data_IF_020769150771
#
_entry.id   IF_020769150771
#
_cell.length_a   1.000
_cell.length_b   1.000
_cell.length_c   1.000
_cell.angle_alpha   90.00
_cell.angle_beta   90.00
_cell.angle_gamma   90.00
#
_symmetry.space_group_name_H-M   'P 1'
#
loop_
_entity.id
_entity.type
_entity.pdbx_description
1 polymer ?
#
# COMPACT_ATOMS: atom_id res chain seq x y z
N UNK A 1 -5.03 14.38 -12.33
CA UNK A 1 -5.97 15.75 -13.20
C UNK A 1 -7.18 16.06 -12.13
N UNK A 2 -6.79 17.43 -11.85
CA UNK A 2 -8.02 18.18 -10.61
C UNK A 2 -8.95 18.53 -11.62
N UNK A 3 -10.47 18.22 -10.95
CA UNK A 3 -11.51 18.36 -11.84
C UNK A 3 -11.89 19.54 -11.11
N UNK A 4 -11.80 20.60 -11.92
CA UNK A 4 -12.36 21.94 -11.75
C UNK A 4 -13.59 22.29 -11.62
N UNK A 5 -14.21 21.57 -10.33
CA UNK A 5 -15.69 21.47 -10.04
C UNK A 5 -16.35 23.26 -10.46
N UNK A 6 -16.56 24.04 -11.09
CA UNK A 6 -17.17 25.08 -11.19
C UNK A 6 -18.59 25.36 -10.06
N UNK A 7 -18.58 26.06 -9.61
CA UNK A 7 -20.10 26.37 -9.10
C UNK A 7 -21.14 26.86 -9.68
N UNK A 8 -22.12 25.73 -10.83
CA UNK A 8 -23.19 25.95 -11.77
C UNK A 8 -23.47 27.46 -11.31
N UNK A 9 -23.86 28.60 -10.20
CA UNK A 9 -24.66 29.63 -9.97
C UNK A 9 -23.76 30.72 -9.72
N UNK A 10 -22.19 30.39 -9.53
CA UNK A 10 -21.59 31.52 -9.42
C UNK A 10 -19.83 31.68 -10.00
N UNK A 11 -19.99 30.54 -10.96
CA UNK A 11 -19.11 30.17 -11.46
C UNK A 11 -17.32 30.45 -11.34
N UNK A 12 -17.21 30.24 -9.82
CA UNK A 12 -15.92 30.39 -9.14
C UNK A 12 -15.53 28.92 -8.79
N UNK A 13 -13.96 28.27 -9.51
CA UNK A 13 -13.86 27.24 -9.05
C UNK A 13 -13.21 27.24 -7.46
N UNK A 14 -13.46 26.19 -6.89
CA UNK A 14 -13.54 26.04 -5.47
C UNK A 14 -11.80 26.26 -4.96
N UNK A 15 -11.52 26.09 -4.13
CA UNK A 15 -10.05 26.01 -3.71
C UNK A 15 -9.70 25.10 -2.65
N UNK A 16 -9.81 24.22 -3.51
CA UNK A 16 -8.96 22.70 -2.92
C UNK A 16 -9.73 22.31 -1.81
N UNK A 17 -10.79 22.45 -1.33
CA UNK A 17 -11.25 21.88 0.47
C UNK A 17 -12.39 21.43 0.26
N UNK A 18 -13.14 20.62 -1.15
CA UNK A 18 -14.72 20.26 -1.03
C UNK A 18 -14.63 18.12 -1.14
N UNK A 19 -14.34 18.07 0.14
CA UNK A 19 -14.77 16.59 0.53
C UNK A 19 -15.57 15.87 1.07
N UNK A 20 -16.67 16.51 1.18
CA UNK A 20 -18.06 16.35 1.54
C UNK A 20 -18.98 17.64 0.89
N UNK A 21 -19.47 17.33 -0.24
CA UNK A 21 -20.91 18.05 -0.90
C UNK A 21 -21.69 16.54 -0.74
N UNK A 22 -22.62 16.56 0.15
CA UNK A 22 -24.09 15.76 0.35
C UNK A 22 -24.48 16.29 -0.73
N UNK A 23 -24.99 15.84 -2.06
CA UNK A 23 -26.05 16.12 -2.88
C UNK A 23 -27.35 16.00 -2.26
N UNK A 24 -27.84 16.65 -1.68
CA UNK A 24 -29.57 16.58 -1.00
C UNK A 24 -30.04 17.27 -2.24
N UNK A 25 -31.49 16.60 -3.41
CA UNK A 25 -31.77 17.61 -4.37
C UNK A 25 -32.38 18.95 -3.89
N UNK A 26 -33.10 18.72 -2.38
CA UNK A 26 -33.68 19.93 -2.22
C UNK A 26 -33.46 21.45 -2.15
N UNK A 27 -31.90 21.58 -1.45
CA UNK A 27 -31.11 22.72 -1.30
C UNK A 27 -29.93 23.09 -1.65
N UNK A 28 -29.86 24.07 -2.93
CA UNK A 28 -28.50 24.41 -3.81
C UNK A 28 -27.87 25.71 -2.59
N UNK A 29 -28.10 25.18 -1.37
CA UNK A 29 -26.96 26.18 -0.66
C UNK A 29 -25.55 25.90 -0.49
N UNK A 30 -24.66 26.82 -1.77
CA UNK A 30 -23.37 27.00 -1.84
C UNK A 30 -22.99 27.36 -0.41
N UNK A 31 -22.11 26.96 0.34
CA UNK A 31 -20.80 26.74 1.44
C UNK A 31 -20.20 27.64 1.28
N UNK A 32 -19.79 28.79 0.23
CA UNK A 32 -19.10 29.75 -0.59
C UNK A 32 -19.72 30.56 0.68
N UNK A 33 -18.68 30.90 1.55
CA UNK A 33 -18.61 31.84 2.65
C UNK A 33 -19.31 33.70 2.22
N UNK A 34 -18.96 33.95 0.93
CA UNK A 34 -19.33 34.83 -0.02
C UNK A 34 -20.39 35.05 -0.45
N UNK A 35 -21.38 33.97 -0.43
CA UNK A 35 -22.95 33.80 -1.06
C UNK A 35 -23.31 33.83 -0.06
N UNK A 36 -23.18 34.00 0.78
CA UNK A 36 -24.31 33.98 2.05
C UNK A 36 -25.28 35.56 1.79
N UNK A 37 -26.47 35.39 0.86
CA UNK A 37 -27.42 36.93 1.18
C UNK A 37 -27.91 36.60 2.39
N UNK A 38 -28.44 37.43 3.10
CA UNK A 38 -28.65 37.52 4.09
C UNK A 38 -30.34 38.05 3.73
N UNK A 39 -30.29 39.10 2.66
CA UNK A 39 -31.49 38.99 2.32
C UNK A 39 -32.93 37.74 2.06
N UNK A 40 -31.91 37.06 1.71
CA UNK A 40 -33.09 35.57 1.68
C UNK A 40 -33.96 34.95 3.16
N UNK A 41 -33.51 35.62 3.97
CA UNK A 41 -34.50 35.29 4.92
C UNK A 41 -35.60 36.20 5.59
N UNK A 42 -35.73 37.25 4.40
CA UNK A 42 -36.80 38.58 4.85
C UNK A 42 -37.87 37.78 3.85
N UNK A 43 -37.94 37.47 3.10
CA UNK A 43 -38.65 37.43 2.33
C UNK A 43 -40.12 36.82 3.08
N UNK A 44 -40.97 37.78 3.62
CA UNK A 44 -42.15 37.81 3.40
C UNK A 44 -43.22 36.18 3.20
N UNK A 45 -43.35 34.89 3.82
CA UNK A 45 -44.16 34.25 3.84
C UNK A 45 -45.22 34.46 3.10
N UNK A 46 -45.19 33.93 1.22
CA UNK A 46 -46.09 34.10 0.47
C UNK A 46 -47.65 34.00 0.90
N UNK A 47 -48.64 34.90 0.98
CA UNK A 47 -50.10 34.42 1.71
C UNK A 47 -50.55 33.17 0.69
N UNK A 48 -51.22 32.33 1.17
CA UNK A 48 -52.22 31.42 0.33
C UNK A 48 -51.11 30.74 -0.79
N UNK A 49 -50.09 29.56 -0.59
CA UNK A 49 -49.62 28.39 -0.83
C UNK A 49 -51.78 27.45 -0.25
N UNK A 50 -51.98 26.80 -1.32
CA UNK A 50 -53.18 26.45 -1.66
C UNK A 50 -52.95 25.28 -0.23
N UNK A 51 -54.05 25.27 0.21
CA UNK A 51 -53.82 24.05 1.84
C UNK A 51 -53.53 22.75 0.61
N UNK A 52 -54.26 22.69 -0.71
CA UNK A 52 -53.42 21.59 -1.48
C UNK A 52 -52.08 21.48 -2.12
N UNK A 53 -51.28 22.25 -1.52
CA UNK A 53 -49.78 22.89 -1.97
C UNK A 53 -49.25 22.37 -0.81
N UNK A 54 -49.65 22.50 0.12
CA UNK A 54 -48.78 21.99 1.60
C UNK A 54 -49.03 20.72 1.52
N UNK A 55 -50.37 20.21 1.27
CA UNK A 55 -50.50 18.81 1.34
C UNK A 55 -49.57 18.13 0.43
N UNK A 56 -49.58 18.49 -0.80
CA UNK A 56 -48.44 17.46 -1.46
C UNK A 56 -47.25 17.45 -0.84
N UNK A 57 -46.26 18.53 -0.18
CA UNK A 57 -45.16 18.58 -0.18
C UNK A 57 -45.24 17.87 1.49
N UNK A 58 -46.17 17.99 2.12
CA UNK A 58 -46.35 16.80 2.91
C UNK A 58 -46.24 15.73 2.78
N UNK A 59 -46.80 15.17 1.40
CA UNK A 59 -47.41 13.90 1.47
C UNK A 59 -46.02 13.31 0.60
N UNK A 60 -44.79 14.06 -0.60
CA UNK A 60 -43.43 13.61 -0.25
C UNK A 60 -42.63 13.90 0.65
N UNK A 61 -42.67 14.54 1.27
CA UNK A 61 -42.02 14.31 2.66
C UNK A 61 -42.32 12.54 3.19
N UNK A 62 -43.69 12.52 3.43
CA UNK A 62 -43.83 11.34 4.13
C UNK A 62 -43.38 10.39 3.36
N UNK A 63 -43.45 10.23 1.83
CA UNK A 63 -43.08 8.94 1.45
C UNK A 63 -41.51 9.09 0.97
N UNK A 64 -41.17 10.00 1.49
CA UNK A 64 -38.76 9.92 1.68
C UNK A 64 -39.07 9.47 2.44
N UNK A 65 -39.14 9.73 3.93
CA UNK A 65 -39.33 8.86 5.45
C UNK A 65 -39.28 7.32 5.12
N UNK A 66 -40.83 7.37 4.46
CA UNK A 66 -40.80 5.84 4.30
C UNK A 66 -39.97 4.99 3.45
N UNK A 67 -39.61 5.77 2.50
CA UNK A 67 -37.85 5.31 1.86
C UNK A 67 -36.76 5.12 2.83
N UNK A 68 -36.53 6.32 3.38
CA UNK A 68 -35.36 5.90 4.59
C UNK A 68 -35.97 4.68 5.33
N UNK A 69 -37.15 4.58 6.02
CA UNK A 69 -37.58 3.37 6.82
C UNK A 69 -37.14 2.17 6.45
N UNK A 70 -37.37 1.65 5.20
CA UNK A 70 -37.11 0.52 4.25
C UNK A 70 -35.82 0.33 3.99
N UNK A 71 -35.53 1.47 3.45
CA UNK A 71 -33.28 1.33 3.13
C UNK A 71 -33.02 0.83 4.44
N UNK A 72 -33.48 1.64 5.85
CA UNK A 72 -32.70 1.20 6.88
C UNK A 72 -32.99 -0.28 7.43
N UNK A 73 -34.28 -0.58 7.53
CA UNK A 73 -35.25 -2.15 7.65
C UNK A 73 -34.40 -2.74 6.40
N UNK A 74 -33.62 -2.55 5.21
CA UNK A 74 -33.34 -3.30 4.30
C UNK A 74 -32.12 -4.66 4.47
N UNK A 75 -31.71 -4.10 5.74
CA UNK A 75 -30.40 -4.91 6.30
C UNK A 75 -29.28 -4.28 5.47
N UNK A 76 -29.25 -3.66 4.79
CA UNK A 76 -28.16 -2.94 3.96
C UNK A 76 -27.23 -2.30 5.17
N UNK A 77 -27.10 -1.70 6.13
CA UNK A 77 -26.29 -2.03 7.01
C UNK A 77 -25.64 -2.58 7.76
N UNK A 78 -26.25 -3.54 8.00
CA UNK A 78 -25.69 -5.33 8.33
C UNK A 78 -25.05 -5.75 7.23
N UNK A 79 -25.25 -5.69 6.63
CA UNK A 79 -24.44 -6.15 4.85
C UNK A 79 -23.06 -5.39 5.24
N UNK A 80 -23.20 -4.23 5.06
CA UNK A 80 -21.97 -3.50 4.78
C UNK A 80 -20.94 -3.94 5.91
N UNK A 81 -21.66 -3.85 6.96
CA UNK A 81 -20.88 -3.88 8.44
C UNK A 81 -20.26 -5.16 8.34
N UNK A 82 -20.77 -6.15 7.91
CA UNK A 82 -20.57 -7.60 7.41
C UNK A 82 -19.33 -7.57 6.23
N UNK A 83 -19.73 -6.70 5.19
CA UNK A 83 -18.46 -6.83 4.24
C UNK A 83 -17.38 -5.98 4.66
N UNK A 84 -17.76 -4.98 5.43
CA UNK A 84 -16.51 -4.40 6.18
C UNK A 84 -15.59 -5.24 7.09
N UNK A 85 -16.46 -6.03 7.89
CA UNK A 85 -15.61 -7.23 8.95
C UNK A 85 -14.64 -8.04 8.09
N UNK A 86 -15.59 -8.68 6.96
CA UNK A 86 -14.51 -9.69 6.40
C UNK A 86 -13.25 -9.11 5.29
N UNK A 87 -13.90 -7.36 4.84
CA UNK A 87 -12.03 -7.01 4.25
C UNK A 87 -11.19 -7.09 5.40
N UNK A 88 -11.77 -5.94 6.78
CA UNK A 88 -10.79 -6.47 7.89
C UNK A 88 -10.12 -8.07 8.13
N UNK A 89 -10.39 -8.44 7.96
CA UNK A 89 -10.44 -10.17 8.51
C UNK A 89 -8.95 -10.23 7.02
N UNK A 90 -9.13 -10.88 5.63
CA UNK A 90 -9.03 -10.26 4.80
C UNK A 90 -7.53 -9.59 4.92
N UNK A 91 -7.25 -8.24 5.19
CA UNK A 91 -6.44 -7.04 5.46
C UNK A 91 -5.66 -8.07 6.42
N UNK A 92 -6.21 -8.25 7.46
CA UNK A 92 -5.35 -8.77 8.52
C UNK A 92 -3.87 -10.10 8.24
N UNK A 93 -4.65 -10.93 7.24
CA UNK A 93 -3.84 -11.59 6.60
C UNK A 93 -2.95 -11.65 5.74
N UNK A 94 -3.75 -10.34 5.29
CA UNK A 94 -2.33 -9.75 3.90
C UNK A 94 -1.12 -9.29 4.50
N UNK A 95 -1.36 -8.76 5.54
CA UNK A 95 -0.54 -7.44 6.55
C UNK A 95 0.52 -8.95 7.08
N UNK A 96 0.18 -10.15 7.50
CA UNK A 96 0.67 -11.24 8.27
C UNK A 96 2.23 -12.26 7.00
N UNK A 97 1.13 -12.32 6.00
CA UNK A 97 1.87 -12.60 4.73
C UNK A 97 3.10 -11.81 4.17
N UNK A 98 2.92 -10.56 3.95
CA UNK A 98 3.83 -9.41 3.56
C UNK A 98 5.04 -9.46 5.02
N UNK A 99 4.61 -9.46 5.90
CA UNK A 99 5.81 -9.95 7.13
C UNK A 99 6.73 -11.14 7.32
N UNK A 100 6.06 -12.07 6.42
CA UNK A 100 6.59 -13.34 6.34
C UNK A 100 8.19 -13.14 5.09
N UNK A 101 6.99 -12.65 4.05
CA UNK A 101 7.95 -12.00 3.15
C UNK A 101 9.29 -11.22 2.95
N UNK A 102 8.92 -9.99 4.34
CA UNK A 102 9.68 -9.26 4.15
C UNK A 102 11.01 -9.92 4.94
N UNK A 103 10.79 -10.72 6.02
CA UNK A 103 11.81 -11.72 6.81
C UNK A 103 12.30 -12.42 6.38
N UNK A 104 11.76 -13.16 4.86
CA UNK A 104 12.69 -14.10 4.19
C UNK A 104 13.40 -13.57 3.50
N UNK A 105 13.30 -12.38 2.70
CA UNK A 105 13.89 -11.04 2.01
C UNK A 105 15.20 -11.02 2.41
N UNK A 106 14.88 -10.53 3.90
CA UNK A 106 16.23 -9.74 4.91
C UNK A 106 16.79 -11.12 4.85
N UNK A 107 16.52 -12.34 5.32
CA UNK A 107 17.28 -13.70 5.51
C UNK A 107 18.18 -13.69 3.99
N UNK A 108 17.93 -13.51 3.02
CA UNK A 108 18.55 -13.63 1.57
C UNK A 108 19.55 -12.67 1.23
N UNK A 109 19.41 -11.50 1.41
CA UNK A 109 19.74 -10.09 1.65
C UNK A 109 21.13 -10.50 2.64
N UNK A 110 21.45 -10.80 3.65
CA UNK A 110 21.75 -11.13 4.81
C UNK A 110 23.55 -12.05 3.75
N UNK A 111 22.47 -13.40 3.58
CA UNK A 111 23.59 -14.20 3.04
C UNK A 111 24.21 -13.85 1.91
N UNK A 112 23.31 -12.85 0.77
CA UNK A 112 24.27 -12.38 0.10
C UNK A 112 25.35 -11.38 0.27
N UNK A 113 25.11 -11.00 1.18
CA UNK A 113 26.78 -9.74 1.52
C UNK A 113 27.08 -10.86 1.84
N UNK A 114 26.71 -11.68 2.66
CA UNK A 114 28.20 -12.65 3.28
C UNK A 114 28.72 -13.28 2.28
N UNK A 115 28.45 -13.45 1.35
CA UNK A 115 28.87 -13.90 0.09
C UNK A 115 29.81 -12.99 -0.45
N UNK A 116 28.95 -11.92 -0.97
CA UNK A 116 29.88 -10.71 -1.31
C UNK A 116 31.05 -10.43 -0.68
N UNK A 117 31.07 -10.02 0.72
CA UNK A 117 31.84 -10.25 1.75
C UNK A 117 33.22 -10.71 1.53
N UNK A 118 32.71 -12.47 1.69
CA UNK A 118 33.64 -13.49 1.65
C UNK A 118 34.84 -12.99 -0.14
N UNK A 119 33.93 -12.88 -1.02
CA UNK A 119 34.24 -12.72 -2.41
C UNK A 119 35.48 -11.41 -2.57
N UNK A 120 35.27 -10.70 -1.38
CA UNK A 120 36.28 -9.35 -1.27
C UNK A 120 37.15 -9.80 -0.56
N UNK A 121 37.23 -10.99 0.75
CA UNK A 121 38.07 -11.19 1.53
C UNK A 121 39.69 -10.88 1.22
N UNK A 122 39.53 -11.40 -0.25
CA UNK A 122 41.28 -11.87 -0.77
C UNK A 122 41.70 -10.80 -1.89
N UNK A 123 41.70 -9.09 -1.64
CA UNK A 123 42.21 -9.35 -2.52
C UNK A 123 43.64 -8.80 -3.33
N UNK A 124 43.85 -8.68 -4.63
CA UNK A 124 44.76 -8.97 -5.47
C UNK A 124 45.73 -8.02 -4.75
N UNK A 125 45.43 -7.09 -4.70
CA UNK A 125 46.38 -6.12 -4.48
C UNK A 125 47.33 -6.01 -2.78
N UNK A 126 46.53 -7.12 -1.95
CA UNK A 126 47.08 -7.81 -0.87
C UNK A 126 48.03 -8.85 -1.06
N UNK A 127 47.02 -9.87 -1.22
CA UNK A 127 47.44 -10.86 -2.34
C UNK A 127 48.38 -11.26 -4.08
N UNK A 128 49.36 -10.59 -4.27
CA UNK A 128 49.34 -10.74 -5.57
C UNK A 128 49.92 -12.42 -5.79
N UNK A 129 49.76 -12.64 -7.36
CA UNK A 129 49.33 -13.55 -7.79
C UNK A 129 50.95 -14.70 -8.06
N UNK A 130 50.90 -15.69 -6.97
CA UNK A 130 52.06 -16.25 -6.96
C UNK A 130 53.20 -17.10 -8.28
N UNK A 131 54.15 -17.25 -8.13
CA UNK A 131 54.31 -17.78 -9.10
C UNK A 131 54.32 -19.60 -9.66
N UNK A 132 53.18 -19.84 -9.82
CA UNK A 132 52.72 -21.15 -9.87
C UNK A 132 53.47 -22.13 -10.59
N UNK A 133 54.62 -21.86 -11.30
CA UNK A 133 55.32 -22.68 -12.02
C UNK A 133 56.64 -23.23 -11.17
N UNK A 134 57.15 -22.42 -10.60
CA UNK A 134 58.10 -22.58 -9.48
C UNK A 134 57.19 -23.31 -8.22
N UNK A 135 56.01 -23.21 -7.70
CA UNK A 135 55.33 -23.73 -6.51
C UNK A 135 55.26 -24.94 -6.88
N UNK A 136 54.81 -25.56 -8.15
CA UNK A 136 54.23 -26.86 -8.94
C UNK A 136 55.74 -27.32 -9.18
N UNK A 137 56.61 -26.86 -9.22
CA UNK A 137 58.25 -28.24 -9.09
C UNK A 137 58.44 -28.19 -7.83
N UNK A 138 58.38 -27.79 -7.03
CA UNK A 138 58.53 -27.64 -5.36
C UNK A 138 57.47 -28.80 -4.88
N UNK A 139 56.64 -28.73 -5.11
CA UNK A 139 55.57 -29.73 -4.56
C UNK A 139 55.68 -30.91 -5.49
N UNK A 140 55.83 -31.00 -6.52
CA UNK A 140 56.15 -32.66 -7.09
C UNK A 140 56.94 -32.40 -6.66
N UNK A 141 58.34 -32.41 -6.20
CA UNK A 141 59.73 -33.03 -5.84
C UNK A 141 59.20 -33.44 -4.38
N UNK A 142 58.08 -32.95 -3.60
CA UNK A 142 57.77 -33.82 -2.37
C UNK A 142 56.66 -34.53 -2.77
N UNK A 143 55.97 -35.09 -3.78
CA UNK A 143 55.32 -35.80 -4.37
C UNK A 143 53.53 -35.29 -3.97
N UNK A 144 53.32 -33.98 -4.24
CA UNK A 144 52.16 -33.34 -4.19
C UNK A 144 52.33 -33.09 -5.42
N UNK A 145 50.52 -32.44 -5.94
CA UNK A 145 50.68 -31.26 -7.03
C UNK A 145 49.76 -30.49 -6.83
N UNK A 146 50.29 -29.25 -7.14
CA UNK A 146 49.23 -28.15 -7.38
C UNK A 146 47.63 -28.25 -7.42
N UNK A 147 47.65 -29.05 -8.25
CA UNK A 147 46.12 -29.41 -8.83
C UNK A 147 45.05 -30.27 -7.60
N UNK A 148 45.98 -30.94 -6.71
CA UNK A 148 45.31 -31.35 -5.44
C UNK A 148 44.82 -30.31 -4.75
N UNK A 149 45.99 -29.82 -4.48
CA UNK A 149 45.66 -28.45 -3.64
C UNK A 149 44.72 -27.46 -3.87
N UNK A 150 44.85 -26.65 -5.04
CA UNK A 150 43.73 -25.64 -5.96
C UNK A 150 42.18 -27.27 -5.54
N UNK A 151 42.04 -28.13 -6.01
CA UNK A 151 40.94 -28.67 -5.70
C UNK A 151 40.51 -28.28 -4.44
N UNK A 152 41.45 -29.00 -3.30
CA UNK A 152 41.06 -28.88 -1.99
C UNK A 152 40.76 -27.46 -1.48
N UNK A 153 41.36 -25.71 -1.93
CA UNK A 153 40.93 -24.98 -1.84
C UNK A 153 39.58 -24.69 -2.28
N UNK A 154 39.38 -25.02 -3.50
CA UNK A 154 37.80 -24.60 -4.42
C UNK A 154 36.76 -25.34 -3.42
N UNK A 155 37.32 -26.60 -3.34
CA UNK A 155 36.16 -27.18 -2.70
C UNK A 155 35.67 -26.29 -1.14
N UNK A 156 36.62 -26.22 -0.36
CA UNK A 156 36.55 -25.40 0.76
C UNK A 156 35.50 -24.32 0.41
N UNK A 157 35.89 -23.26 -0.49
CA UNK A 157 35.16 -22.27 -0.96
C UNK A 157 33.54 -22.97 -1.31
N UNK A 158 33.29 -23.74 -2.24
CA UNK A 158 32.29 -23.74 -2.22
C UNK A 158 31.35 -24.17 -0.82
N UNK A 159 32.27 -25.33 -0.38
CA UNK A 159 31.14 -25.56 1.00
C UNK A 159 31.08 -24.47 2.01
N UNK A 160 31.70 -23.38 1.78
CA UNK A 160 31.42 -22.15 2.51
C UNK A 160 30.19 -21.78 1.89
N UNK A 161 30.52 -21.31 0.58
CA UNK A 161 28.93 -20.72 -0.21
C UNK A 161 27.58 -21.63 0.14
N UNK A 162 27.89 -22.65 0.38
CA UNK A 162 26.39 -23.85 0.43
C UNK A 162 25.90 -23.70 1.78
N UNK A 163 26.79 -23.50 2.53
CA UNK A 163 26.63 -23.47 3.94
C UNK A 163 25.60 -21.86 4.24
N UNK A 164 26.10 -21.20 3.36
CA UNK A 164 25.46 -19.56 4.01
C UNK A 164 24.28 -19.93 3.18
N UNK A 165 23.76 -20.43 2.48
CA UNK A 165 22.85 -20.79 1.63
C UNK A 165 21.85 -21.15 1.70
N UNK A 166 22.36 -22.58 2.66
CA UNK A 166 21.58 -23.63 3.58
C UNK A 166 21.03 -22.87 4.36
N UNK A 167 22.13 -22.15 5.27
CA UNK A 167 21.06 -21.51 6.16
C UNK A 167 20.22 -20.70 6.02
N UNK A 168 20.21 -19.40 5.03
CA UNK A 168 19.22 -18.84 4.12
C UNK A 168 18.20 -19.55 3.94
N UNK A 169 17.88 -20.25 3.17
CA UNK A 169 17.21 -21.14 2.84
C UNK A 169 16.13 -22.27 4.08
N UNK A 170 16.83 -22.99 5.16
CA UNK A 170 16.07 -23.41 6.10
C UNK A 170 15.41 -22.60 7.26
N UNK A 171 15.90 -20.78 6.65
CA UNK A 171 15.69 -19.91 7.95
C UNK A 171 16.43 -20.01 9.66
N UNK A 172 17.37 -20.58 9.35
CA UNK A 172 17.64 -20.76 10.91
C UNK A 172 18.89 -19.28 11.12
#
# INVERSE_FOLDING_TARGET
>A
MPFDLKCPKCGKVGDGGWNQILFDESYYKCSCLHCWHPELLESEPEPNKSAEDIREKLKNSISYIDFIKDWINSGWLNRLTAEKKEIEEKLGDCIALVDELEKSEDKLRDAMERINNWAKAYPLALFPKPDLKRAAKILKDSGMTLDDIQADAMRHVLDGVKDIVEQALKGE
#
